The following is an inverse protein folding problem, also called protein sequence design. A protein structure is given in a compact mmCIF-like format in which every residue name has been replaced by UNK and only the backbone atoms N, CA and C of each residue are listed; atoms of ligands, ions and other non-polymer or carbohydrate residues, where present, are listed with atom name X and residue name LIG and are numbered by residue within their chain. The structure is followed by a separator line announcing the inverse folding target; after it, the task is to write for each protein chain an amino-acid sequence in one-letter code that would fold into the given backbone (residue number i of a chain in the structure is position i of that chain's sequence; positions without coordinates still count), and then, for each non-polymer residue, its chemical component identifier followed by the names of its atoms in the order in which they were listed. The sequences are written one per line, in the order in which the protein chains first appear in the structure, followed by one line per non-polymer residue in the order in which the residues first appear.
data_IF_979981633350
#
_entry.id   IF_979981633350
#
_cell.length_a   1.000
_cell.length_b   1.000
_cell.length_c   1.000
_cell.angle_alpha   90.00
_cell.angle_beta   90.00
_cell.angle_gamma   90.00
#
_symmetry.space_group_name_H-M   'P 1'
#
loop_
_entity.id
_entity.type
_entity.pdbx_description
1 polymer ?
#
# COMPACT_ATOMS: atom_id res chain seq x y z
N UNK A 1 -1.56 -42.21 -17.83
CA UNK A 1 -2.53 -41.53 -17.43
C UNK A 1 -2.84 -42.24 -16.40
N UNK A 2 -2.15 -42.16 -14.87
CA UNK A 2 -2.24 -43.20 -14.07
C UNK A 2 -2.88 -42.88 -12.71
N UNK A 3 -2.51 -41.54 -11.95
CA UNK A 3 -2.93 -41.40 -10.58
C UNK A 3 -4.10 -40.46 -10.35
N UNK A 4 -4.75 -39.92 -11.03
CA UNK A 4 -6.02 -39.17 -11.15
C UNK A 4 -7.37 -39.96 -11.07
N UNK A 5 -7.04 -40.96 -11.88
CA UNK A 5 -8.06 -42.23 -12.31
C UNK A 5 -8.26 -43.13 -10.28
N UNK A 6 -6.83 -43.13 -10.54
CA UNK A 6 -7.07 -44.05 -9.15
C UNK A 6 -7.45 -43.53 -8.02
N UNK A 7 -7.09 -41.83 -7.32
CA UNK A 7 -7.83 -40.97 -6.52
C UNK A 7 -8.93 -41.34 -6.86
N UNK A 8 -9.59 -40.81 -8.28
CA UNK A 8 -11.41 -40.66 -8.28
C UNK A 8 -11.70 -42.23 -7.72
N UNK A 9 -10.84 -43.61 -8.35
CA UNK A 9 -11.80 -44.71 -8.01
C UNK A 9 -11.56 -45.14 -6.56
N UNK A 10 -11.10 -44.84 -6.01
CA UNK A 10 -10.75 -45.31 -4.05
C UNK A 10 -11.38 -43.84 -3.10
N UNK A 11 -11.69 -42.61 -3.49
CA UNK A 11 -12.56 -41.89 -2.85
C UNK A 11 -13.49 -42.19 -2.42
N UNK A 12 -14.43 -42.80 -3.31
CA UNK A 12 -15.89 -42.84 -3.13
C UNK A 12 -15.75 -44.00 -1.60
N UNK A 13 -14.89 -44.82 -1.99
CA UNK A 13 -15.00 -46.33 -0.94
C UNK A 13 -13.80 -45.66 0.64
N UNK A 14 -13.09 -44.71 0.05
CA UNK A 14 -12.54 -44.27 0.86
C UNK A 14 -13.24 -43.01 1.86
N UNK A 15 -14.31 -42.88 1.83
CA UNK A 15 -15.22 -41.98 2.49
C UNK A 15 -15.69 -42.44 3.48
N UNK A 16 -16.34 -43.89 2.91
CA UNK A 16 -17.26 -44.65 3.44
C UNK A 16 -16.87 -45.84 4.33
N UNK A 17 -15.47 -45.80 4.22
CA UNK A 17 -14.78 -47.04 4.81
C UNK A 17 -14.67 -46.51 5.99
N UNK A 18 -14.50 -47.85 6.99
CA UNK A 18 -14.28 -47.77 8.37
C UNK A 18 -12.78 -47.00 8.83
N UNK A 19 -12.51 -47.19 9.88
CA UNK A 19 -10.98 -46.33 10.06
C UNK A 19 -9.76 -47.48 9.86
N UNK A 20 -9.84 -48.62 10.29
CA UNK A 20 -9.38 -49.99 9.50
C UNK A 20 -9.26 -49.78 7.82
N UNK A 21 -10.28 -49.87 7.15
CA UNK A 21 -10.47 -49.95 5.63
C UNK A 21 -10.02 -49.08 5.29
N UNK A 22 -9.86 -47.84 6.04
CA UNK A 22 -9.58 -46.17 5.71
C UNK A 22 -7.49 -46.39 5.66
N UNK A 23 -6.96 -47.12 6.39
CA UNK A 23 -5.84 -47.80 6.25
C UNK A 23 -5.07 -48.39 5.28
N UNK A 24 -6.07 -49.01 5.10
CA UNK A 24 -5.13 -49.97 4.11
C UNK A 24 -5.79 -49.70 2.26
N UNK A 25 -6.86 -48.75 2.09
CA UNK A 25 -7.01 -48.12 0.98
C UNK A 25 -5.85 -47.07 0.76
N UNK A 26 -5.03 -46.43 1.91
CA UNK A 26 -4.25 -45.47 2.01
C UNK A 26 -2.71 -46.19 1.32
N UNK A 27 -2.86 -47.43 1.75
CA UNK A 27 -1.52 -47.72 1.20
C UNK A 27 -1.62 -48.48 0.58
N UNK A 28 -2.81 -48.79 -0.25
CA UNK A 28 -2.75 -49.39 -1.92
C UNK A 28 -2.53 -47.76 -2.76
N UNK A 29 -3.05 -46.72 -2.31
CA UNK A 29 -3.15 -45.60 -2.94
C UNK A 29 -1.39 -45.33 -2.79
N UNK A 30 -0.86 -44.95 -1.82
CA UNK A 30 0.68 -44.60 -1.64
C UNK A 30 1.46 -45.44 -2.24
N UNK A 31 0.89 -47.17 -2.18
CA UNK A 31 2.08 -47.95 -3.12
C UNK A 31 2.21 -47.88 -4.57
N UNK A 32 0.38 -47.75 -5.41
CA UNK A 32 0.61 -46.93 -6.55
C UNK A 32 1.03 -45.57 -7.37
N UNK A 33 0.68 -44.80 -6.22
CA UNK A 33 0.98 -43.50 -6.59
C UNK A 33 2.43 -42.95 -6.28
N UNK A 34 3.03 -43.43 -5.21
CA UNK A 34 4.64 -43.35 -4.71
C UNK A 34 4.39 -41.97 -3.79
N UNK A 35 3.05 -41.33 -3.28
CA UNK A 35 2.89 -40.44 -2.55
C UNK A 35 2.96 -40.55 -0.89
N UNK A 36 3.29 -39.35 -0.40
CA UNK A 36 3.47 -39.53 1.53
C UNK A 36 1.89 -39.79 1.29
N UNK A 37 1.52 -40.38 2.60
CA UNK A 37 0.23 -41.12 3.21
C UNK A 37 -0.72 -40.11 3.11
N UNK A 38 -0.46 -38.53 3.75
CA UNK A 38 -0.72 -37.59 3.76
C UNK A 38 -1.22 -36.67 2.38
N UNK A 39 -0.45 -36.71 1.41
CA UNK A 39 -0.84 -36.29 0.30
C UNK A 39 -1.64 -37.79 0.05
N UNK A 40 -1.57 -38.73 -0.48
CA UNK A 40 -2.85 -39.92 -0.50
C UNK A 40 -4.04 -39.37 0.01
N UNK A 41 -3.92 -38.85 1.38
CA UNK A 41 -5.40 -38.79 2.16
C UNK A 41 -6.02 -37.23 1.77
N UNK A 42 -5.10 -36.33 1.45
CA UNK A 42 -5.95 -34.97 0.90
C UNK A 42 -5.85 -35.02 -0.58
N UNK A 43 -5.66 -35.91 -1.22
CA UNK A 43 -5.84 -36.06 -2.69
C UNK A 43 -7.46 -37.29 -2.80
N UNK A 44 -7.53 -37.53 -1.68
CA UNK A 44 -8.88 -38.65 -1.83
C UNK A 44 -9.99 -37.69 -1.35
N UNK A 45 -9.48 -37.15 -0.16
CA UNK A 45 -10.56 -36.13 0.27
C UNK A 45 -11.36 -34.81 -0.34
N UNK A 46 -9.97 -34.36 -1.26
CA UNK A 46 -10.12 -33.43 -2.68
C UNK A 46 -10.79 -33.86 -3.94
N UNK A 47 -10.75 -34.86 -3.93
CA UNK A 47 -11.68 -35.43 -5.06
C UNK A 47 -12.72 -36.11 -4.74
N UNK A 48 -13.56 -36.17 -3.65
CA UNK A 48 -15.09 -35.90 -3.34
C UNK A 48 -15.62 -34.49 -3.69
N UNK A 49 -14.87 -33.19 -3.19
CA UNK A 49 -15.44 -32.04 -2.79
C UNK A 49 -15.55 -31.83 -4.26
N UNK A 50 -15.16 -31.85 -5.66
CA UNK A 50 -15.07 -31.79 -6.63
C UNK A 50 -16.33 -32.63 -7.40
N UNK A 51 -16.93 -33.40 -6.98
CA UNK A 51 -18.47 -33.88 -7.49
C UNK A 51 -19.47 -32.67 -6.79
N UNK A 52 -19.63 -32.30 -5.54
CA UNK A 52 -20.31 -32.04 -4.80
C UNK A 52 -20.39 -30.21 -5.36
N UNK A 53 -19.58 -30.01 -5.84
CA UNK A 53 -19.62 -28.68 -6.68
C UNK A 53 -19.91 -28.24 -8.05
N UNK A 54 -19.90 -29.34 -8.44
CA UNK A 54 -20.69 -28.87 -9.99
C UNK A 54 -22.15 -28.78 -10.27
N UNK A 55 -22.30 -29.67 -9.12
CA UNK A 55 -24.29 -29.10 -8.87
C UNK A 55 -24.51 -27.94 -7.87
N UNK A 56 -23.68 -27.41 -6.91
CA UNK A 56 -24.25 -26.28 -6.39
C UNK A 56 -24.51 -25.13 -7.22
N UNK A 57 -26.01 -25.10 -7.79
CA UNK A 57 -26.78 -24.34 -8.55
C UNK A 57 -26.34 -22.75 -7.39
N UNK A 58 -25.44 -22.22 -8.35
CA UNK A 58 -25.15 -20.88 -7.62
C UNK A 58 -26.24 -19.72 -7.68
N UNK A 59 -26.72 -20.08 -6.54
CA UNK A 59 -28.18 -19.00 -5.93
C UNK A 59 -26.90 -17.79 -6.13
N UNK A 60 -27.44 -17.03 -7.11
CA UNK A 60 -27.38 -15.75 -7.55
C UNK A 60 -27.39 -15.23 -6.53
N UNK A 61 -26.92 -14.98 -4.99
CA UNK A 61 -26.96 -14.29 -4.00
C UNK A 61 -28.11 -12.46 -4.86
N UNK A 62 -28.57 -12.32 -4.11
CA UNK A 62 -29.27 -11.34 -4.60
C UNK A 62 -28.23 -10.11 -4.01
N UNK A 63 -27.80 -9.47 -4.66
CA UNK A 63 -26.80 -8.02 -4.14
C UNK A 63 -28.09 -7.39 -3.76
N UNK A 64 -27.76 -7.06 -2.60
CA UNK A 64 -28.68 -5.79 -2.00
C UNK A 64 -28.43 -4.82 -2.52
N UNK A 65 -29.30 -3.57 -3.25
CA UNK A 65 -28.76 -1.74 -3.66
C UNK A 65 -28.27 -1.27 -2.88
N UNK A 66 -27.43 -1.06 -4.38
CA UNK A 66 -25.98 -0.03 -3.55
C UNK A 66 -26.82 1.22 -2.97
N UNK A 67 -26.39 1.45 -1.69
CA UNK A 67 -27.27 2.89 -1.23
C UNK A 67 -26.94 3.67 -1.52
N UNK A 68 -26.09 4.12 -2.53
CA UNK A 68 -24.90 5.36 -2.73
C UNK A 68 -25.19 5.61 -4.12
N UNK A 69 -25.81 6.94 -5.05
CA UNK A 69 -25.75 6.70 -6.35
C UNK A 69 -24.85 6.24 -7.32
N UNK A 70 -24.77 6.00 -8.50
CA UNK A 70 -23.71 5.84 -9.29
C UNK A 70 -22.97 6.97 -9.58
N UNK A 71 -23.73 7.91 -9.41
CA UNK A 71 -22.47 9.31 -9.54
C UNK A 71 -21.75 9.76 -8.41
N UNK A 72 -22.24 9.69 -7.20
CA UNK A 72 -21.62 9.45 -5.77
C UNK A 72 -20.17 8.50 -5.98
N UNK A 73 -20.11 7.49 -6.03
CA UNK A 73 -19.54 6.20 -6.25
C UNK A 73 -17.72 6.68 -7.88
N UNK A 74 -18.94 7.43 -8.74
CA UNK A 74 -17.49 8.02 -9.61
C UNK A 74 -16.77 8.94 -9.34
N UNK A 75 -17.47 10.26 -8.45
CA UNK A 75 -16.77 11.32 -8.10
C UNK A 75 -15.53 10.61 -6.94
N UNK A 76 -16.71 9.65 -6.11
CA UNK A 76 -15.38 9.46 -5.24
C UNK A 76 -14.05 8.66 -6.03
N UNK A 77 -14.24 8.23 -7.17
CA UNK A 77 -12.94 7.24 -7.33
C UNK A 77 -11.80 8.52 -8.13
N UNK A 78 -12.87 8.94 -8.77
CA UNK A 78 -12.01 10.85 -8.80
C UNK A 78 -11.08 11.45 -7.42
N UNK A 79 -11.94 12.00 -6.48
CA UNK A 79 -11.47 12.38 -5.30
C UNK A 79 -10.50 11.33 -4.57
N UNK A 80 -10.16 10.03 -4.98
CA UNK A 80 -9.55 9.35 -4.46
C UNK A 80 -8.32 9.12 -4.88
N UNK A 81 -8.21 9.55 -6.37
CA UNK A 81 -7.03 9.36 -7.25
C UNK A 81 -6.73 10.57 -6.98
N UNK A 82 -7.16 11.62 -7.09
CA UNK A 82 -6.39 13.04 -6.79
C UNK A 82 -6.20 13.60 -5.09
N UNK A 83 -6.35 12.13 -4.17
CA UNK A 83 -5.92 12.76 -2.90
C UNK A 83 -4.88 11.77 -2.48
N UNK A 84 -4.08 10.97 -3.47
CA UNK A 84 -2.93 9.87 -3.54
C UNK A 84 -3.32 8.65 -3.12
N UNK A 85 -4.37 8.09 -3.01
CA UNK A 85 -4.83 6.51 -3.24
C UNK A 85 -4.22 6.27 -2.07
N UNK A 86 -5.41 7.14 -1.27
CA UNK A 86 -5.31 6.61 0.49
C UNK A 86 -6.36 5.30 0.75
N UNK A 87 -6.39 4.59 1.78
CA UNK A 87 -7.10 4.01 2.65
C UNK A 87 -8.46 4.52 2.73
N UNK A 88 -9.66 3.67 2.75
CA UNK A 88 -10.91 4.38 3.03
C UNK A 88 -11.20 4.91 4.38
N UNK A 89 -10.75 4.24 5.37
CA UNK A 89 -10.50 5.33 6.92
C UNK A 89 -10.13 6.56 6.40
N UNK A 90 -8.77 6.78 5.92
CA UNK A 90 -7.80 8.12 5.93
C UNK A 90 -8.41 8.68 4.79
N UNK A 91 -9.01 8.55 3.74
CA UNK A 91 -10.21 9.14 2.80
C UNK A 91 -11.07 9.61 3.68
N UNK A 92 -11.75 9.43 4.57
CA UNK A 92 -13.10 9.49 5.20
C UNK A 92 -12.49 10.59 6.08
N UNK A 93 -11.36 10.75 6.64
CA UNK A 93 -10.60 11.54 7.50
C UNK A 93 -10.14 12.97 6.58
N UNK A 94 -10.06 12.82 5.28
CA UNK A 94 -9.57 13.86 4.17
C UNK A 94 -11.18 14.15 3.75
N UNK A 95 -11.78 13.43 3.22
CA UNK A 95 -13.06 13.96 3.03
C UNK A 95 -13.70 15.12 4.10
N UNK A 96 -13.70 14.61 5.52
CA UNK A 96 -14.11 15.67 6.38
C UNK A 96 -13.14 16.79 6.67
N UNK A 97 -11.95 16.55 7.11
CA UNK A 97 -10.89 18.02 6.48
C UNK A 97 -11.38 18.83 5.39
N UNK A 98 -12.02 18.50 4.82
CA UNK A 98 -12.43 19.35 3.28
C UNK A 98 -11.96 19.12 2.48
N UNK A 99 -11.43 17.74 1.77
CA UNK A 99 -10.76 17.59 0.78
C UNK A 99 -11.73 17.98 -0.54
N UNK A 100 -13.26 17.38 -0.48
CA UNK A 100 -14.08 17.61 -1.51
C UNK A 100 -14.39 19.18 -1.79
N UNK A 101 -14.09 20.23 -0.74
CA UNK A 101 -14.28 21.58 -0.86
C UNK A 101 -12.91 21.93 -1.63
N UNK A 102 -11.68 21.87 -1.82
CA UNK A 102 -10.70 22.10 -2.05
C UNK A 102 -10.92 21.65 -3.30
N UNK A 103 -10.75 20.40 -3.79
CA UNK A 103 -10.79 19.92 -4.85
C UNK A 103 -11.85 20.88 -6.09
N UNK A 104 -13.10 20.89 -5.37
CA UNK A 104 -14.05 22.08 -6.23
C UNK A 104 -13.81 22.73 -6.22
N UNK A 105 -12.89 23.95 -5.18
CA UNK A 105 -12.58 25.28 -5.29
C UNK A 105 -11.65 25.60 -6.33
N UNK A 106 -10.72 24.45 -6.47
CA UNK A 106 -9.46 24.23 -7.99
C UNK A 106 -10.40 23.83 -8.91
N UNK A 107 -11.61 23.66 -9.25
CA UNK A 107 -11.97 23.10 -10.38
C UNK A 107 -11.40 21.73 -10.77
N UNK A 108 -10.75 20.65 -10.33
CA UNK A 108 -10.37 19.33 -10.32
C UNK A 108 -11.53 18.26 -10.19
N UNK A 109 -12.53 18.29 -9.31
CA UNK A 109 -13.60 17.20 -9.50
C UNK A 109 -14.21 17.53 -10.36
N UNK A 110 -14.81 16.10 -11.26
CA UNK A 110 -15.92 16.06 -11.75
C UNK A 110 -16.39 14.84 -12.08
N UNK A 111 -17.67 14.62 -12.38
CA UNK A 111 -18.26 13.54 -12.33
C UNK A 111 -17.97 13.39 -14.53
N UNK A 112 -17.16 11.89 -14.02
CA UNK A 112 -16.70 11.86 -15.06
C UNK A 112 -15.00 12.02 -15.47
N UNK A 113 -14.60 11.72 -16.48
CA UNK A 113 -12.94 12.53 -17.21
C UNK A 113 -13.13 14.01 -17.65
N UNK A 114 -11.92 14.24 -16.68
CA UNK A 114 -11.97 16.38 -16.44
C UNK A 114 -12.11 16.71 -17.86
N UNK A 115 -11.72 15.90 -18.90
CA UNK A 115 -12.24 16.66 -20.25
C UNK A 115 -13.43 16.18 -21.09
N UNK A 116 -14.37 15.63 -20.48
CA UNK A 116 -15.62 15.33 -20.45
C UNK A 116 -16.80 15.07 -19.71
N UNK A 117 -15.98 15.28 -18.77
CA UNK A 117 -17.50 15.19 -17.64
C UNK A 117 -17.36 16.88 -17.31
N UNK A 118 -18.86 16.59 -15.84
CA UNK A 118 -19.16 18.06 -15.68
C UNK A 118 -18.44 18.50 -14.64
N UNK A 119 -18.11 19.64 -14.38
CA UNK A 119 -17.88 19.99 -12.87
C UNK A 119 -18.82 19.91 -11.86
N UNK A 120 -18.34 19.07 -10.47
CA UNK A 120 -19.34 18.81 -9.64
C UNK A 120 -19.38 19.98 -8.58
N UNK A 121 -19.92 20.90 -8.50
CA UNK A 121 -20.47 21.69 -7.13
C UNK A 121 -20.35 21.31 -5.58
N UNK A 122 -20.79 22.23 -4.70
CA UNK A 122 -20.79 21.61 -3.37
C UNK A 122 -22.11 21.55 -3.05
N UNK A 123 -23.12 22.07 -3.75
CA UNK A 123 -24.41 22.03 -3.84
C UNK A 123 -24.80 20.17 -3.79
N UNK A 124 -24.05 19.80 -4.72
CA UNK A 124 -24.98 18.57 -5.51
C UNK A 124 -25.06 17.11 -4.20
N UNK A 125 -25.87 17.00 -4.63
CA UNK A 125 -26.32 15.77 -3.78
C UNK A 125 -25.53 14.71 -3.76
N UNK A 126 -24.46 14.03 -4.14
CA UNK A 126 -23.25 13.19 -4.49
C UNK A 126 -22.10 13.72 -3.20
N UNK A 127 -22.15 14.72 -3.23
CA UNK A 127 -21.01 15.33 -2.32
C UNK A 127 -22.02 14.61 -0.81
N UNK A 128 -23.29 14.83 -0.88
CA UNK A 128 -23.75 14.80 0.30
C UNK A 128 -23.88 13.25 0.95
N UNK A 129 -23.73 12.76 -0.08
CA UNK A 129 -23.72 11.20 -0.29
C UNK A 129 -22.09 10.96 0.26
N UNK A 130 -21.57 11.59 -0.15
CA UNK A 130 -19.25 10.73 0.32
C UNK A 130 -19.49 11.47 1.64
N UNK A 131 -20.08 12.24 2.22
CA UNK A 131 -19.67 12.50 3.42
C UNK A 131 -20.17 11.43 4.48
N UNK A 132 -21.32 11.13 3.89
CA UNK A 132 -22.37 9.91 4.75
C UNK A 132 -21.77 8.50 4.56
N UNK A 133 -20.71 8.26 3.67
CA UNK A 133 -20.28 7.11 3.33
C UNK A 133 -19.20 6.44 4.63
N UNK A 134 -19.23 5.32 5.29
CA UNK A 134 -18.53 4.39 5.26
C UNK A 134 -17.40 4.43 5.26
N UNK A 135 -15.86 4.05 6.15
CA UNK A 135 -14.64 3.53 5.51
C UNK A 135 -14.84 2.37 4.94
N UNK A 136 -15.02 1.36 5.37
CA UNK A 136 -15.63 0.15 4.66
C UNK A 136 -16.56 0.27 3.44
N UNK A 137 -17.47 1.10 3.71
CA UNK A 137 -18.05 1.52 1.98
C UNK A 137 -17.37 1.90 1.19
N UNK A 138 -16.47 2.78 1.59
CA UNK A 138 -15.48 3.28 0.80
C UNK A 138 -14.54 2.19 -0.21
N UNK A 139 -14.28 1.39 0.92
CA UNK A 139 -13.15 0.21 0.49
C UNK A 139 -13.67 -0.71 -0.40
N UNK A 140 -15.08 -0.83 -0.24
CA UNK A 140 -15.83 -1.69 -1.14
C UNK A 140 -15.76 -1.05 -2.72
N UNK A 141 -16.41 0.14 -2.21
CA UNK A 141 -16.70 0.90 -3.85
C UNK A 141 -14.99 1.09 -4.47
N UNK A 142 -14.19 1.12 -3.96
CA UNK A 142 -12.63 1.56 -4.56
C UNK A 142 -12.23 -0.05 -4.60
N UNK A 143 -12.35 -0.80 -4.66
CA UNK A 143 -12.41 -1.89 -4.78
C UNK A 143 -11.96 -2.47 -6.33
N UNK A 144 -12.38 -2.02 -7.72
CA UNK A 144 -12.08 -2.16 -8.39
C UNK A 144 -10.88 -1.45 -9.15
N UNK A 145 -11.16 0.15 -8.49
CA UNK A 145 -9.83 0.86 -9.25
C UNK A 145 -8.91 0.36 -8.34
N UNK A 146 -8.78 0.11 -6.96
CA UNK A 146 -7.63 -0.26 -6.27
C UNK A 146 -7.09 -1.54 -7.01
N UNK A 147 -7.42 -2.50 -8.05
CA UNK A 147 -7.19 -3.62 -8.27
C UNK A 147 -6.50 -2.89 -9.54
N UNK A 148 -7.07 -2.13 -10.30
CA UNK A 148 -6.77 -1.59 -12.01
C UNK A 148 -5.50 -1.19 -11.55
N UNK A 149 -5.30 -0.09 -10.58
CA UNK A 149 -4.26 0.76 -10.12
C UNK A 149 -2.86 0.29 -10.17
N UNK A 150 -2.59 -1.65 -9.36
CA UNK A 150 -1.45 -2.15 -9.15
C UNK A 150 -1.37 -2.74 -10.09
N UNK A 151 -0.45 -2.47 -10.84
CA UNK A 151 0.13 -3.83 -12.27
C UNK A 151 0.38 -4.88 -11.51
N UNK A 152 0.46 -6.22 -11.68
CA UNK A 152 0.68 -7.40 -10.59
C UNK A 152 2.84 -7.35 -10.69
N UNK A 153 2.47 -6.36 -9.80
CA UNK A 153 4.33 -6.70 -9.89
C UNK A 153 4.97 -7.46 -8.44
N UNK A 154 5.33 -8.24 -9.03
CA UNK A 154 6.27 -9.02 -8.09
C UNK A 154 6.12 -8.98 -7.02
N UNK A 155 6.11 -9.13 -5.70
CA UNK A 155 6.66 -8.36 -4.63
C UNK A 155 7.93 -9.29 -4.89
N UNK A 156 9.05 -8.07 -5.17
CA UNK A 156 10.83 -8.35 -5.04
C UNK A 156 10.86 -8.10 -3.50
N UNK A 157 10.29 -8.35 -2.43
CA UNK A 157 10.95 -8.46 -1.11
C UNK A 157 12.10 -8.87 -1.04
N UNK A 158 13.22 -8.53 -1.62
CA UNK A 158 14.91 -9.00 -1.05
C UNK A 158 14.78 -7.52 0.05
N UNK A 159 14.56 -8.44 1.07
CA UNK A 159 15.21 -7.31 2.46
C UNK A 159 16.83 -7.08 2.18
N UNK A 160 16.59 -5.88 1.96
CA UNK A 160 18.35 -5.40 1.84
C UNK A 160 18.43 -5.23 3.57
N UNK A 161 19.12 -5.89 4.35
CA UNK A 161 19.55 -5.81 5.32
C UNK A 161 20.94 -5.13 5.34
N UNK A 162 20.64 -3.56 5.31
CA UNK A 162 21.59 -2.59 6.04
C UNK A 162 22.02 -2.43 7.17
N UNK A 163 23.09 -3.41 8.50
CA UNK A 163 23.56 -2.81 9.18
C UNK A 163 23.48 -1.16 8.98
N UNK A 164 24.08 -0.07 10.09
CA UNK A 164 24.72 1.24 9.77
C UNK A 164 25.91 1.14 8.37
N UNK A 165 25.51 1.58 7.08
CA UNK A 165 26.13 1.45 6.19
C UNK A 165 27.49 2.15 6.71
N UNK A 166 28.74 1.73 6.22
CA UNK A 166 30.17 2.21 6.14
C UNK A 166 30.36 3.14 6.36
N UNK A 167 29.38 4.21 5.22
CA UNK A 167 29.40 5.67 5.44
C UNK A 167 28.89 6.46 6.62
N UNK A 168 28.35 5.88 7.56
CA UNK A 168 27.74 6.18 9.27
C UNK A 168 29.32 6.26 9.77
N UNK A 169 30.06 5.22 9.37
CA UNK A 169 31.32 4.86 10.21
C UNK A 169 32.45 5.19 10.23
N UNK A 170 32.57 6.95 9.47
CA UNK A 170 33.52 7.00 9.53
C UNK A 170 34.73 7.71 10.05
N UNK A 171 36.04 8.36 10.27
CA UNK A 171 36.52 9.14 10.69
C UNK A 171 36.32 10.84 11.43
N UNK A 172 35.40 11.20 10.22
CA UNK A 172 35.06 12.57 10.34
C UNK A 172 33.80 12.36 11.32
N UNK A 173 33.06 11.40 10.98
CA UNK A 173 31.63 11.46 12.33
C UNK A 173 32.19 11.27 13.31
N UNK A 174 32.98 10.25 13.83
CA UNK A 174 33.71 10.17 15.27
C UNK A 174 34.40 11.12 15.48
N UNK A 175 34.57 12.06 15.11
CA UNK A 175 35.91 13.08 15.55
C UNK A 175 34.49 13.90 15.82
N UNK A 176 33.64 14.38 15.07
CA UNK A 176 32.20 14.95 15.24
C UNK A 176 31.72 15.07 16.10
N UNK A 177 31.50 13.79 16.39
CA UNK A 177 30.26 13.14 17.91
C UNK A 177 31.50 13.40 18.74
N UNK A 178 32.69 13.02 19.14
CA UNK A 178 33.63 13.42 20.23
C UNK A 178 33.09 14.68 20.26
N UNK A 179 33.56 15.70 19.27
CA UNK A 179 33.40 17.28 20.13
C UNK A 179 32.17 17.89 20.21
N UNK A 180 31.25 17.18 19.72
CA UNK A 180 29.85 17.41 19.61
C UNK A 180 29.64 16.91 21.38
N UNK A 181 30.29 16.23 22.09
CA UNK A 181 29.92 14.86 23.39
C UNK A 181 28.73 14.43 22.68
N UNK A 182 28.56 13.19 21.70
CA UNK A 182 27.30 12.38 21.74
C UNK A 182 27.72 11.47 21.26
N UNK A 183 26.91 10.21 22.21
CA UNK A 183 27.14 9.13 22.48
C UNK A 183 26.85 8.66 20.99
N UNK A 184 27.92 7.86 20.13
CA UNK A 184 27.64 6.72 18.99
C UNK A 184 26.65 5.67 19.41
N UNK A 185 26.08 5.20 19.09
CA UNK A 185 25.68 4.20 19.22
C UNK A 185 25.61 3.08 17.91
N UNK A 186 25.31 1.60 18.05
CA UNK A 186 24.91 1.06 16.38
C UNK A 186 24.26 -0.32 16.78
N UNK A 187 22.90 -0.65 16.00
CA UNK A 187 22.39 -1.91 16.08
C UNK A 187 23.21 -2.97 15.81
N UNK A 188 23.02 -4.08 16.05
CA UNK A 188 23.30 -5.52 16.43
C UNK A 188 23.44 -5.84 15.17
N UNK A 189 24.89 -6.37 14.57
CA UNK A 189 25.10 -7.05 13.15
C UNK A 189 23.80 -7.76 12.91
N UNK A 190 23.20 -7.19 11.82
CA UNK A 190 21.94 -8.69 10.84
C UNK A 190 20.92 -8.34 11.53
N UNK A 191 20.61 -7.39 12.61
CA UNK A 191 19.37 -7.61 13.02
C UNK A 191 18.25 -6.30 12.47
N UNK A 192 18.11 -6.65 11.67
CA UNK A 192 17.08 -5.23 11.01
C UNK A 192 16.14 -4.82 12.04
N UNK A 193 15.31 -5.27 12.44
CA UNK A 193 14.66 -4.98 13.40
C UNK A 193 14.97 -4.09 14.57
N UNK A 194 15.60 -4.09 14.56
CA UNK A 194 16.65 -2.61 15.77
C UNK A 194 16.32 -1.26 15.53
N UNK A 195 16.16 -1.36 14.47
CA UNK A 195 15.91 -0.14 13.67
C UNK A 195 14.53 0.00 13.20
N UNK A 196 13.72 -0.47 13.62
CA UNK A 196 12.22 -0.43 12.62
C UNK A 196 11.46 0.45 12.78
N UNK A 197 11.47 1.97 13.45
CA UNK A 197 10.63 3.24 13.33
C UNK A 197 11.13 3.77 12.22
N UNK A 198 12.91 3.85 12.02
CA UNK A 198 13.54 4.03 10.46
C UNK A 198 12.76 4.00 9.49
N UNK A 199 13.16 2.27 9.41
CA UNK A 199 12.77 1.35 8.26
C UNK A 199 11.02 1.41 7.77
N UNK A 200 10.61 1.89 8.89
CA UNK A 200 9.02 2.05 8.56
C UNK A 200 9.02 3.58 8.01
N UNK A 201 9.65 4.53 8.32
CA UNK A 201 9.60 6.11 7.83
C UNK A 201 10.36 5.66 5.98
N UNK A 202 11.65 5.07 6.35
CA UNK A 202 12.54 4.74 4.66
C UNK A 202 11.16 3.97 4.16
N UNK A 203 10.69 3.68 3.96
CA UNK A 203 9.60 2.65 3.29
C UNK A 203 8.80 3.68 3.01
N UNK A 204 7.37 4.77 4.20
CA UNK A 204 6.35 5.15 3.80
C UNK A 204 6.79 6.66 3.03
N UNK A 205 7.96 6.99 3.28
CA UNK A 205 8.35 7.91 2.61
C UNK A 205 9.03 8.39 1.64
N UNK A 206 10.59 7.62 1.49
CA UNK A 206 11.58 7.25 0.81
C UNK A 206 11.21 6.18 -0.52
N UNK A 207 10.92 5.50 -0.26
CA UNK A 207 11.03 3.74 -1.28
C UNK A 207 9.68 4.41 -1.78
N UNK A 208 8.56 4.30 -0.98
CA UNK A 208 7.67 4.37 -1.83
C UNK A 208 7.10 5.43 -2.80
N UNK A 209 7.77 6.72 -2.50
CA UNK A 209 7.84 7.55 -3.65
C UNK A 209 9.48 7.47 -4.90
N UNK A 210 10.49 7.33 -4.18
CA UNK A 210 11.64 7.49 -4.73
C UNK A 210 11.81 5.60 -5.38
N UNK A 211 11.30 5.06 -5.02
CA UNK A 211 11.55 3.41 -5.30
C UNK A 211 12.69 2.80 -4.93
N UNK A 212 13.55 1.75 -5.39
CA UNK A 212 14.49 0.90 -5.03
C UNK A 212 16.17 0.94 -5.93
N UNK A 213 15.70 2.43 -6.38
CA UNK A 213 16.90 2.88 -7.56
C UNK A 213 17.97 2.98 -6.81
N UNK A 214 18.80 2.91 -8.08
CA UNK A 214 20.40 3.89 -7.72
C UNK A 214 19.99 4.88 -8.51
N UNK A 215 20.20 6.49 -7.88
CA UNK A 215 20.53 7.31 -9.04
C UNK A 215 21.89 7.96 -8.97
N UNK A 216 22.43 8.39 -9.83
CA UNK A 216 23.62 9.02 -9.89
C UNK A 216 23.41 10.35 -10.56
N UNK A 217 24.56 11.66 -10.08
CA UNK A 217 24.17 12.94 -10.84
C UNK A 217 23.72 13.57 -10.20
N UNK A 218 23.58 15.12 -10.94
CA UNK A 218 22.91 16.24 -10.30
C UNK A 218 21.83 16.26 -10.73
N UNK A 219 21.43 16.41 -11.47
CA UNK A 219 20.10 16.26 -12.22
C UNK A 219 18.76 15.47 -11.90
N UNK A 220 19.35 14.02 -10.90
CA UNK A 220 18.83 12.82 -10.06
C UNK A 220 18.38 13.53 -8.68
N UNK A 221 19.71 14.47 -8.50
CA UNK A 221 19.90 14.97 -6.94
C UNK A 221 18.29 16.25 -6.97
N UNK A 222 18.44 16.88 -8.14
CA UNK A 222 17.83 18.32 -8.53
C UNK A 222 15.89 17.57 -8.26
N UNK A 223 15.87 16.35 -8.97
CA UNK A 223 14.64 15.67 -8.81
C UNK A 223 14.26 15.21 -7.78
N UNK A 224 14.97 15.22 -6.84
CA UNK A 224 14.53 14.40 -5.76
C UNK A 224 14.61 15.28 -4.65
N UNK A 225 15.15 16.19 -4.97
CA UNK A 225 14.58 17.73 -3.88
C UNK A 225 13.68 18.44 -3.61
N UNK A 226 13.07 18.11 -5.62
CA UNK A 226 11.83 18.68 -5.73
C UNK A 226 10.58 18.11 -5.39
N UNK A 227 10.97 16.32 -5.79
CA UNK A 227 9.71 15.40 -5.04
C UNK A 227 9.59 15.55 -3.64
N UNK A 228 10.63 15.67 -2.53
CA UNK A 228 10.84 16.38 -1.40
C UNK A 228 9.84 17.16 -0.86
N UNK A 229 9.81 18.42 -1.40
CA UNK A 229 8.99 19.36 -1.75
C UNK A 229 7.28 19.12 -1.77
N UNK A 230 7.03 17.85 -2.92
CA UNK A 230 5.79 18.03 -2.84
C UNK A 230 5.14 16.90 -2.14
N UNK A 231 5.90 15.73 -1.92
CA UNK A 231 5.85 14.45 -0.44
C UNK A 231 5.65 15.39 0.81
N UNK A 232 6.48 16.58 1.40
CA UNK A 232 6.49 16.77 2.22
C UNK A 232 5.25 17.87 2.30
N UNK A 233 5.00 18.73 1.46
CA UNK A 233 3.84 19.08 1.46
C UNK A 233 2.32 18.30 1.48
N UNK A 234 2.54 16.90 1.20
CA UNK A 234 1.32 15.75 1.08
C UNK A 234 1.34 15.52 2.73
N UNK A 235 2.50 14.75 3.04
CA UNK A 235 2.73 14.14 4.29
C UNK A 235 1.96 15.39 5.64
N UNK A 236 2.32 16.16 4.96
CA UNK A 236 2.17 17.14 6.61
C UNK A 236 0.91 17.73 6.32
N UNK A 237 0.64 18.35 4.86
CA UNK A 237 -0.64 19.35 5.03
C UNK A 237 -1.89 17.76 4.48
N UNK A 238 -1.85 17.29 4.07
CA UNK A 238 -3.24 16.92 3.26
C UNK A 238 -3.70 15.47 3.47
N UNK A 239 -2.14 14.52 4.03
CA UNK A 239 -2.77 12.83 4.62
C UNK A 239 -2.81 12.66 6.26
N UNK A 240 -3.66 12.28 6.54
CA UNK A 240 -4.14 12.36 8.10
C UNK A 240 -3.31 10.67 8.61
N UNK A 241 -2.69 11.13 9.68
CA UNK A 241 -2.03 10.10 10.29
C UNK A 241 -2.67 9.63 11.66
N UNK A 242 -2.59 8.57 12.05
CA UNK A 242 -2.83 7.93 13.76
C UNK A 242 -1.47 7.81 14.54
N UNK A 243 -1.93 8.05 15.94
CA UNK A 243 -0.84 7.78 16.60
C UNK A 243 -1.40 7.14 17.98
N UNK A 244 -0.88 5.95 17.98
CA UNK A 244 -0.68 5.01 18.92
C UNK A 244 -1.07 5.86 20.53
N UNK A 245 -2.15 6.33 21.02
CA UNK A 245 -2.25 6.61 22.79
C UNK A 245 -2.19 5.75 23.66
N UNK A 246 -2.19 4.76 23.56
CA UNK A 246 -2.49 3.31 24.55
C UNK A 246 -2.39 1.95 23.97
N UNK A 247 -2.79 1.13 24.79
CA UNK A 247 -2.45 -0.07 24.86
C UNK A 247 -4.04 -0.93 25.66
N UNK A 248 -4.72 -1.65 25.05
CA UNK A 248 -4.91 -2.65 25.69
C UNK A 248 -5.00 -4.09 25.85
N UNK A 249 -5.69 -5.13 26.46
CA UNK A 249 -5.19 -6.19 26.39
C UNK A 249 -6.24 -6.74 25.64
N UNK A 250 -6.21 -7.55 25.00
CA UNK A 250 -7.75 -8.73 24.39
C UNK A 250 -8.02 -10.09 25.42
N UNK A 251 -9.16 -10.36 25.22
CA UNK A 251 -9.53 -11.62 25.99
C UNK A 251 -8.48 -12.93 26.21
N UNK A 252 -7.45 -13.13 25.37
CA UNK A 252 -6.54 -13.99 25.01
C UNK A 252 -5.26 -13.10 25.62
N UNK A 253 -5.63 -11.67 26.65
CA UNK A 253 -4.21 -11.46 27.02
C UNK A 253 -3.19 -10.88 26.02
N UNK A 254 -3.20 -10.83 24.28
CA UNK A 254 -2.62 -10.18 23.63
C UNK A 254 -2.78 -8.39 23.91
N UNK A 255 -1.73 -8.26 23.79
CA UNK A 255 -1.23 -6.46 23.82
C UNK A 255 -1.89 -5.82 22.32
N UNK A 256 -3.20 -4.68 22.47
CA UNK A 256 -3.28 -4.07 21.04
C UNK A 256 -3.01 -2.84 21.66
N UNK A 257 -2.77 -1.95 20.06
CA UNK A 257 -2.37 -0.52 20.31
C UNK A 257 -3.99 0.05 20.15
N UNK A 258 -4.35 1.02 20.83
CA UNK A 258 -5.25 2.03 20.93
C UNK A 258 -4.67 3.25 19.93
N UNK A 259 -5.94 3.35 19.07
CA UNK A 259 -5.31 4.67 18.24
C UNK A 259 -6.17 5.96 18.14
N UNK A 260 -6.17 7.15 18.32
CA UNK A 260 -6.50 8.29 17.79
C UNK A 260 -7.44 8.50 17.02
N UNK A 261 -8.17 9.25 16.56
CA UNK A 261 -8.85 10.08 15.27
C UNK A 261 -7.50 9.90 14.06
N UNK A 262 -7.74 9.79 12.78
CA UNK A 262 -6.87 10.48 12.19
C UNK A 262 -6.84 12.06 11.84
N UNK A 263 -5.32 12.23 11.72
CA UNK A 263 -5.50 13.95 11.40
C UNK A 263 -4.03 13.90 10.76
N UNK A 264 -4.19 15.31 10.09
CA UNK A 264 -2.93 15.41 9.25
C UNK A 264 -1.98 15.87 10.08
N UNK A 265 -0.49 15.67 10.54
CA UNK A 265 0.26 16.61 11.16
C UNK A 265 0.21 18.32 11.04
N UNK A 266 -0.49 18.74 10.18
CA UNK A 266 -0.90 20.42 10.24
C UNK A 266 -1.92 20.44 11.37
N UNK A 267 -3.18 19.70 11.20
CA UNK A 267 -3.83 19.82 12.14
C UNK A 267 -3.61 19.54 13.49
N UNK A 268 -2.09 18.61 14.12
CA UNK A 268 -2.06 18.18 15.37
C UNK A 268 -1.10 19.07 15.89
N UNK A 269 -0.47 20.04 15.12
CA UNK A 269 0.22 21.04 15.46
C UNK A 269 -0.64 22.71 15.69
N UNK A 270 -1.87 22.77 14.93
CA UNK A 270 -2.93 23.85 14.92
C UNK A 270 -4.00 23.71 16.63
N UNK A 271 -4.13 22.48 16.73
CA UNK A 271 -4.03 21.73 18.60
C UNK A 271 -3.15 21.89 19.53
N UNK A 272 -1.98 22.36 18.92
CA UNK A 272 -0.88 22.28 20.32
C UNK A 272 -0.44 23.40 20.41
N UNK A 273 -0.18 23.71 21.72
CA UNK A 273 -0.22 24.87 22.61
C UNK A 273 1.01 25.92 21.96
N UNK A 274 2.17 25.18 21.37
CA UNK A 274 3.56 25.83 20.98
C UNK A 274 3.76 26.99 20.16
N UNK A 275 2.34 26.78 19.19
CA UNK A 275 2.63 27.44 17.72
C UNK A 275 2.18 28.93 17.54
N UNK A 276 2.41 30.21 17.90
CA UNK A 276 2.49 31.20 17.72
C UNK A 276 1.26 31.57 16.66
N UNK A 277 0.43 32.36 17.22
CA UNK A 277 -0.87 32.79 16.09
C UNK A 277 -0.30 33.28 14.66
N UNK A 278 0.76 33.73 14.29
CA UNK A 278 0.79 34.10 13.04
C UNK A 278 1.40 33.04 12.27
N UNK A 279 1.91 32.14 12.79
CA UNK A 279 2.34 30.50 12.49
C UNK A 279 0.64 29.60 12.24
N UNK A 280 -0.08 30.09 13.08
CA UNK A 280 -1.42 29.12 13.05
C UNK A 280 -2.40 29.66 11.59
N UNK A 281 -1.98 31.05 11.54
CA UNK A 281 -2.56 31.49 10.87
C UNK A 281 -2.27 30.62 9.01
N UNK A 282 -1.13 30.83 8.99
CA UNK A 282 0.06 30.38 7.92
C UNK A 282 -0.50 29.23 7.16
N UNK A 283 -0.57 28.07 8.37
CA UNK A 283 -0.90 26.12 8.54
C UNK A 283 -2.25 26.38 7.84
N UNK A 284 -3.09 27.28 8.53
CA UNK A 284 -4.29 27.30 8.45
C UNK A 284 -5.00 27.49 6.52
N UNK A 285 -4.23 28.14 6.13
CA UNK A 285 -3.82 29.43 4.46
C UNK A 285 -3.51 28.03 4.06
N UNK A 286 -1.76 27.56 4.11
CA UNK A 286 -1.66 26.69 3.24
C UNK A 286 -2.39 25.53 3.50
N UNK A 287 -2.68 25.13 4.46
CA UNK A 287 -3.67 23.67 4.07
C UNK A 287 -5.13 23.73 3.22
N UNK A 288 -5.88 25.01 3.90
CA UNK A 288 -7.20 25.21 2.70
C UNK A 288 -6.65 25.64 1.26
N UNK A 289 -5.42 25.86 0.87
CA UNK A 289 -5.16 26.51 -0.50
C UNK A 289 -3.70 25.43 -1.13
N UNK A 290 -3.87 24.42 -0.54
CA UNK A 290 -2.90 23.79 -1.43
C UNK A 290 -3.53 22.74 -1.94
N UNK A 291 -3.85 22.63 -3.41
CA UNK A 291 -4.54 21.38 -4.37
C UNK A 291 -3.93 20.34 -4.26
N UNK A 292 -4.86 19.57 -4.05
CA UNK A 292 -4.16 18.18 -3.52
C UNK A 292 -4.24 17.40 -5.11
N UNK A 293 -4.21 17.96 -6.12
CA UNK A 293 -4.19 17.08 -7.97
C UNK A 293 -3.23 18.00 -8.21
N UNK A 294 -2.55 18.79 -8.18
CA UNK A 294 -1.51 19.47 -8.23
C UNK A 294 -0.26 18.99 -7.77
N UNK A 295 -0.63 18.63 -6.28
CA UNK A 295 0.77 17.96 -5.82
C UNK A 295 0.78 16.56 -6.26
N UNK A 296 -0.81 15.51 -6.62
CA UNK A 296 -0.52 14.32 -6.86
C UNK A 296 0.23 14.08 -8.26
N UNK A 297 -0.39 15.05 -9.30
CA UNK A 297 0.67 15.72 -10.43
C UNK A 297 2.12 15.62 -10.76
N UNK A 298 2.51 16.27 -9.85
CA UNK A 298 3.83 16.77 -9.14
C UNK A 298 4.94 15.39 -9.34
N UNK A 299 3.90 14.71 -7.98
CA UNK A 299 4.72 13.31 -7.34
C UNK A 299 4.76 12.73 -8.79
N UNK A 300 3.11 12.24 -9.24
CA UNK A 300 3.52 11.35 -10.48
C UNK A 300 5.08 11.93 -11.48
N UNK A 301 4.68 12.96 -11.65
CA UNK A 301 5.70 13.24 -12.76
C UNK A 301 7.54 13.35 -12.96
N UNK A 302 7.87 13.87 -11.10
CA UNK A 302 8.75 13.36 -11.15
C UNK A 302 9.12 12.05 -10.72
N UNK A 303 8.44 11.04 -10.13
CA UNK A 303 8.51 9.84 -10.00
C UNK A 303 8.86 9.11 -11.05
N UNK A 304 8.30 9.58 -12.42
CA UNK A 304 8.27 9.20 -13.67
C UNK A 304 9.56 9.62 -14.30
N UNK A 305 10.25 10.76 -14.09
CA UNK A 305 11.34 11.42 -14.78
C UNK A 305 12.63 10.83 -13.94
N UNK A 306 12.47 10.28 -12.25
CA UNK A 306 13.25 9.31 -11.41
C UNK A 306 13.20 7.83 -12.42
N UNK A 307 12.31 7.46 -12.53
CA UNK A 307 12.66 6.15 -13.50
C UNK A 307 13.12 5.85 -14.67
N UNK A 308 12.92 7.31 -15.58
CA UNK A 308 13.78 7.29 -17.04
C UNK A 308 15.29 7.66 -16.66
N UNK A 309 15.99 8.25 -15.56
CA UNK A 309 17.13 8.56 -15.07
C UNK A 309 17.65 7.05 -14.51
N UNK A 310 16.58 6.50 -13.75
CA UNK A 310 17.16 5.41 -13.37
C UNK A 310 17.32 3.94 -14.32
N UNK A 311 16.99 4.10 -15.47
CA UNK A 311 16.78 3.19 -16.70
C UNK A 311 18.02 3.40 -17.85
N UNK A 312 18.30 4.68 -17.99
CA UNK A 312 18.81 4.91 -18.77
C UNK A 312 20.28 4.31 -18.29
N UNK A 313 21.09 4.54 -16.84
CA UNK A 313 22.22 4.27 -17.09
C UNK A 313 22.66 2.77 -17.23
N UNK A 314 21.22 1.51 -17.28
CA UNK A 314 21.54 0.51 -17.78
C UNK A 314 21.30 0.12 -19.09
N UNK A 315 21.25 1.21 -20.04
CA UNK A 315 20.91 1.24 -21.27
C UNK A 315 22.21 1.40 -21.71
N UNK A 316 22.95 2.66 -21.21
CA UNK A 316 24.48 3.22 -21.37
C UNK A 316 25.53 1.69 -20.56
N UNK A 317 25.08 1.42 -19.80
CA UNK A 317 26.46 0.46 -18.82
C UNK A 317 25.82 -0.83 -20.29
N UNK A 318 24.96 -1.21 -20.44
CA UNK A 318 24.72 -2.00 -21.97
C UNK A 318 25.57 -1.68 -23.25
N UNK A 319 25.38 -0.84 -23.54
CA UNK A 319 25.60 -0.12 -24.52
C UNK A 319 27.48 0.16 -24.60
N UNK A 320 27.91 0.37 -23.27
CA UNK A 320 29.25 0.90 -23.17
C UNK A 320 29.78 -0.84 -23.13
N UNK A 321 29.29 -2.17 -22.22
CA UNK A 321 29.58 -3.16 -22.41
C UNK A 321 29.57 -3.73 -23.99
N UNK A 322 28.55 -3.55 -24.85
CA UNK A 322 28.30 -3.89 -26.00
C UNK A 322 29.46 -3.45 -26.83
N UNK A 323 29.79 -1.63 -26.77
CA UNK A 323 30.94 -1.08 -27.35
C UNK A 323 32.16 -1.43 -27.31
N UNK A 324 32.75 -1.91 -25.67
CA UNK A 324 33.99 -2.75 -25.54
C UNK A 324 34.14 -4.31 -25.97
N UNK A 325 32.64 -4.51 -25.88
CA UNK A 325 32.69 -6.01 -26.45
C UNK A 325 32.94 -5.92 -28.17
N UNK A 326 32.54 -4.81 -28.63
CA UNK A 326 32.53 -4.79 -30.20
C UNK A 326 34.05 -4.46 -31.11
N UNK A 327 34.56 -3.56 -30.06
CA UNK A 327 35.93 -3.07 -30.18
C UNK A 327 36.00 -2.11 -30.98
N UNK A 328 35.61 -1.38 -30.93
CA UNK A 328 35.32 0.65 -31.04
C UNK A 328 36.38 1.25 -30.51
#
# INVERSE_FOLDING_TARGET
MAKDEITFKYAKKYARASKKTKGEILDIVVEVTGWSRDNARRRLKKALQRKRSKYKRSVKRRTRPLKYSPRARQILVNAWSLSGNCCGQYLVAQIKSGLLKRLIAHGELYDGHKNKGYPVSLSDPAITELHQMSSATIDRYLRKAKRDLIPPVLSTTRQASYPLRSEFINREMIDYAKLQNYQMTRSRPYHSNDNAHVEQKNYEIIRKHAFRYRYDGEEAMEVLNELWFWVNLRKNYLVPTRKCIGHSKTKSGRTRGIYDEPKTPAQRLLLYGCVSQKNKKKLMYTMQNTNDAVVTRNIINLQDKLLRLALEPSLVDYVKQEILAAGF
#
